data_IF_298130947571
#
_entry.id   IF_298130947571
#
_cell.length_a   1.000
_cell.length_b   1.000
_cell.length_c   1.000
_cell.angle_alpha   90.00
_cell.angle_beta   90.00
_cell.angle_gamma   90.00
#
_symmetry.space_group_name_H-M   'P 1'
#
loop_
_entity.id
_entity.type
_entity.pdbx_description
1 polymer ?
#
# COMPACT_ATOMS: atom_id res chain seq x y z
N UNK A 1 -6.47 26.04 12.39
CA UNK A 1 -5.79 25.58 11.57
C UNK A 1 -4.97 23.92 11.82
N UNK A 2 -3.65 24.79 11.92
CA UNK A 2 -2.61 23.64 12.71
C UNK A 2 -2.78 22.62 13.03
N UNK A 3 -3.94 21.80 14.14
CA UNK A 3 -4.35 20.66 14.35
C UNK A 3 -4.98 20.07 13.04
N UNK A 4 -5.88 20.69 12.28
CA UNK A 4 -6.20 19.83 10.80
C UNK A 4 -4.73 19.35 9.87
N UNK A 5 -4.11 19.84 9.84
CA UNK A 5 -2.81 19.82 8.80
C UNK A 5 -2.16 18.73 9.85
N UNK A 6 -2.13 18.33 11.22
CA UNK A 6 -1.38 17.39 11.82
C UNK A 6 -2.08 16.55 11.48
N UNK A 7 -3.54 16.47 11.92
CA UNK A 7 -4.58 14.92 11.69
C UNK A 7 -4.41 14.67 10.60
N UNK A 8 -4.31 15.62 9.35
CA UNK A 8 -4.49 15.31 7.86
C UNK A 8 -3.08 14.38 7.68
N UNK A 9 -2.11 14.70 8.20
CA UNK A 9 -0.32 14.28 7.97
C UNK A 9 -0.57 12.85 8.23
N UNK A 10 -0.94 12.36 9.73
CA UNK A 10 -1.51 11.33 10.19
C UNK A 10 -2.73 10.59 9.36
N UNK A 11 -3.75 10.94 9.24
CA UNK A 11 -4.60 10.09 7.95
C UNK A 11 -3.91 9.54 7.32
N UNK A 12 -3.19 10.51 6.28
CA UNK A 12 -2.63 9.89 5.14
C UNK A 12 -1.22 8.73 5.43
N UNK A 13 -0.34 9.14 6.67
CA UNK A 13 -0.03 8.04 6.78
C UNK A 13 -0.60 7.03 7.22
N UNK A 14 -1.65 6.62 8.07
CA UNK A 14 -2.71 5.41 8.38
C UNK A 14 -2.67 4.85 7.05
N UNK A 15 -3.67 5.64 6.21
CA UNK A 15 -3.55 5.40 5.03
C UNK A 15 -2.37 4.57 4.00
N UNK A 16 -1.52 4.92 3.89
CA UNK A 16 -0.41 4.69 3.25
C UNK A 16 -0.11 3.42 3.87
N UNK A 17 0.00 2.95 5.65
CA UNK A 17 0.24 1.87 5.82
C UNK A 17 -0.73 0.86 5.40
N UNK A 18 -1.97 0.92 5.44
CA UNK A 18 -2.78 -0.10 5.10
C UNK A 18 -2.57 -0.42 3.57
N UNK A 19 -2.23 0.30 2.84
CA UNK A 19 -2.24 0.17 1.27
C UNK A 19 -0.87 -0.42 1.19
N UNK A 20 0.33 -0.29 2.12
CA UNK A 20 1.64 -1.16 2.13
C UNK A 20 1.09 -2.32 2.45
N UNK A 21 0.57 -2.44 3.46
CA UNK A 21 0.45 -4.43 4.09
C UNK A 21 -0.73 -5.10 2.79
N UNK A 22 -1.71 -4.10 2.57
CA UNK A 22 -2.16 -4.66 1.05
C UNK A 22 -1.52 -5.33 -0.03
N UNK A 23 -0.58 -4.81 -0.34
CA UNK A 23 0.21 -4.46 -1.61
C UNK A 23 1.32 -5.49 -1.30
N UNK A 24 2.25 -5.48 0.27
CA UNK A 24 2.78 -6.28 0.35
C UNK A 24 2.04 -7.99 0.37
N UNK A 25 0.81 -8.54 0.83
CA UNK A 25 0.06 -9.24 0.78
C UNK A 25 -0.10 -9.51 -0.95
N UNK A 26 -0.61 -8.64 -1.55
CA UNK A 26 -1.20 -8.84 -2.81
C UNK A 26 0.26 -9.61 -3.89
N UNK A 27 1.09 -9.17 -3.74
CA UNK A 27 2.51 -9.53 -4.27
C UNK A 27 2.99 -10.74 -3.81
N UNK A 28 3.09 -11.02 -2.24
CA UNK A 28 3.28 -12.31 -1.67
C UNK A 28 2.53 -13.69 -2.48
N UNK A 29 0.93 -13.49 -2.51
CA UNK A 29 0.50 -14.76 -2.65
C UNK A 29 -0.03 -14.33 -4.35
N UNK A 30 1.13 -13.53 -4.90
CA UNK A 30 0.84 -13.36 -6.43
C UNK A 30 2.37 -14.41 -6.68
N UNK A 31 3.38 -14.37 -6.37
CA UNK A 31 4.75 -14.82 -6.11
C UNK A 31 4.71 -16.52 -6.13
N UNK A 32 3.65 -16.38 -4.69
CA UNK A 32 3.64 -17.82 -4.34
C UNK A 32 2.18 -18.64 -5.17
N UNK A 33 1.57 -18.46 -6.10
CA UNK A 33 0.54 -18.74 -7.08
C UNK A 33 1.73 -19.24 -8.14
N UNK A 34 2.69 -18.26 -8.89
CA UNK A 34 3.52 -18.42 -9.56
C UNK A 34 4.61 -19.55 -9.34
N UNK A 35 4.74 -20.22 -7.86
CA UNK A 35 5.61 -20.65 -7.31
C UNK A 35 4.75 -22.27 -7.76
N UNK A 36 3.85 -22.50 -7.46
CA UNK A 36 2.40 -23.68 -7.91
C UNK A 36 2.75 -23.78 -8.69
N UNK A 37 2.30 -22.63 -9.65
CA UNK A 37 2.28 -23.07 -11.21
C UNK A 37 3.27 -23.86 -11.95
N UNK A 38 4.47 -23.14 -11.55
CA UNK A 38 5.92 -23.54 -12.13
C UNK A 38 6.48 -25.26 -11.46
N UNK A 39 5.97 -25.46 -10.07
CA UNK A 39 6.19 -26.17 -9.57
C UNK A 39 5.95 -27.93 -9.80
N UNK A 40 4.13 -27.10 -9.86
CA UNK A 40 2.95 -28.42 -10.14
C UNK A 40 2.17 -28.65 -11.87
N UNK A 41 2.20 -27.43 -12.26
CA UNK A 41 1.98 -27.06 -13.70
C UNK A 41 0.14 -26.92 -13.82
N UNK A 42 -0.16 -26.22 -12.69
CA UNK A 42 -1.47 -26.02 -12.58
C UNK A 42 -1.56 -24.76 -12.17
N UNK A 43 -2.46 -23.93 -13.18
CA UNK A 43 -2.64 -22.53 -12.86
C UNK A 43 -4.02 -22.48 -11.90
N UNK A 44 -3.10 -21.84 -10.24
CA UNK A 44 -4.18 -21.52 -9.28
C UNK A 44 -4.77 -19.77 -9.53
N UNK A 45 -5.55 -19.65 -9.18
CA UNK A 45 -5.99 -18.48 -9.31
C UNK A 45 -6.43 -17.92 -7.69
N UNK A 46 -6.49 -16.55 -7.23
CA UNK A 46 -6.67 -16.39 -5.92
C UNK A 46 -7.85 -15.80 -5.88
N UNK A 47 -8.44 -16.32 -5.18
CA UNK A 47 -9.92 -15.78 -4.82
C UNK A 47 -10.25 -15.12 -3.34
N UNK A 48 -9.92 -15.13 -2.67
CA UNK A 48 -9.42 -14.99 -1.47
C UNK A 48 -9.76 -13.29 -0.76
N UNK A 49 -10.04 -12.74 -1.77
CA UNK A 49 -10.54 -11.16 -1.35
C UNK A 49 -11.17 -10.44 -2.04
N UNK A 50 -11.95 -11.38 -3.22
CA UNK A 50 -12.94 -10.46 -3.66
C UNK A 50 -13.78 -11.67 -4.30
N UNK A 51 -15.42 -11.62 -3.78
CA UNK A 51 -16.15 -12.47 -4.07
C UNK A 51 -16.30 -12.53 -5.96
N UNK A 52 -15.80 -12.11 -6.56
CA UNK A 52 -16.11 -11.75 -8.44
C UNK A 52 -15.01 -11.98 -9.31
N UNK A 53 -13.70 -11.80 -8.55
CA UNK A 53 -12.46 -11.95 -9.62
C UNK A 53 -11.59 -12.46 -9.46
N UNK A 54 -11.33 -13.84 -9.61
CA UNK A 54 -10.53 -14.94 -9.60
C UNK A 54 -8.92 -14.39 -10.51
N UNK A 55 -8.18 -13.87 -9.81
CA UNK A 55 -6.70 -13.10 -10.40
C UNK A 55 -5.96 -14.04 -10.60
N UNK A 56 -5.24 -14.09 -11.89
CA UNK A 56 -3.80 -14.71 -12.03
C UNK A 56 -3.03 -13.94 -10.98
N UNK A 57 -1.31 -14.79 -11.31
CA UNK A 57 -0.07 -14.27 -10.92
C UNK A 57 0.08 -12.97 -10.78
N UNK A 58 -0.11 -12.81 -12.57
CA UNK A 58 0.47 -11.49 -13.28
C UNK A 58 -0.24 -10.17 -12.88
N UNK A 59 -1.60 -10.54 -12.90
CA UNK A 59 -2.86 -9.53 -12.27
C UNK A 59 -2.51 -9.22 -10.91
N UNK A 60 -2.53 -10.24 -10.36
CA UNK A 60 -2.35 -9.61 -8.58
C UNK A 60 -1.36 -9.12 -8.17
N UNK A 61 0.71 -9.58 -8.61
CA UNK A 61 1.11 -8.64 -8.47
C UNK A 61 1.11 -7.33 -9.11
N UNK A 62 -0.11 -7.02 -10.91
CA UNK A 62 -0.07 -5.74 -11.10
C UNK A 62 -0.83 -4.78 -10.03
N UNK A 63 -1.70 -5.36 -9.46
CA UNK A 63 -2.89 -4.99 -8.36
C UNK A 63 -1.70 -4.41 -6.80
N UNK A 64 -0.92 -5.10 -6.64
CA UNK A 64 -0.09 -5.12 -5.40
C UNK A 64 1.09 -3.97 -5.34
N UNK A 65 1.86 -3.52 -7.02
CA UNK A 65 2.17 -2.82 -7.57
C UNK A 65 1.48 -1.35 -7.13
N UNK A 66 0.32 -1.38 -7.95
CA UNK A 66 -0.37 -0.33 -7.85
C UNK A 66 -0.86 0.44 -6.42
N UNK A 67 -1.17 -0.75 -5.20
CA UNK A 67 -1.33 0.17 -4.60
C UNK A 67 -0.12 0.42 -3.61
N UNK A 68 1.08 -0.47 -3.84
CA UNK A 68 2.12 0.21 -3.31
C UNK A 68 2.62 1.51 -3.60
N UNK A 69 2.34 2.09 -4.96
CA UNK A 69 2.60 3.35 -6.01
C UNK A 69 1.93 4.19 -5.17
N UNK A 70 0.57 3.91 -4.75
CA UNK A 70 -0.36 5.01 -3.86
C UNK A 70 0.39 4.79 -2.09
N UNK A 71 0.77 3.96 -1.99
CA UNK A 71 1.09 3.99 -0.29
C UNK A 71 2.50 5.13 -0.26
N UNK A 72 3.32 4.76 -1.32
CA UNK A 72 4.43 6.16 -1.66
C UNK A 72 3.98 7.34 -1.56
N UNK A 73 3.46 7.44 -2.72
CA UNK A 73 2.42 8.73 -2.89
C UNK A 73 2.38 9.47 -1.35
N UNK A 74 1.60 8.86 -0.68
CA UNK A 74 0.60 9.00 0.71
C UNK A 74 1.53 9.20 1.80
N UNK A 75 2.68 7.95 1.97
CA UNK A 75 4.32 8.42 2.73
C UNK A 75 4.27 10.09 2.63
N UNK A 76 4.60 10.30 1.23
CA UNK A 76 5.75 11.33 1.00
C UNK A 76 5.16 12.35 1.15
N UNK A 77 3.57 12.45 1.23
CA UNK A 77 2.87 13.71 1.42
C UNK A 77 2.36 13.62 3.02
N UNK A 78 2.27 12.94 3.51
CA UNK A 78 2.32 12.55 5.02
C UNK A 78 3.73 13.48 5.45
N UNK A 79 4.94 12.67 5.20
CA UNK A 79 6.10 13.41 5.23
C UNK A 79 6.24 14.63 5.25
N UNK A 80 6.03 15.37 4.39
CA UNK A 80 6.21 16.54 3.99
C UNK A 80 5.14 17.80 4.60
N UNK A 81 4.12 16.82 5.00
CA UNK A 81 3.04 18.05 6.00
C UNK A 81 3.51 17.80 7.09
N UNK A 82 3.98 16.43 7.89
CA UNK A 82 4.35 16.63 9.06
C UNK A 82 5.30 17.05 9.34
N UNK A 83 6.39 17.46 8.56
CA UNK A 83 7.65 17.77 8.37
C UNK A 83 7.69 19.57 8.64
N UNK A 84 6.61 20.37 7.86
CA UNK A 84 6.18 21.51 7.88
C UNK A 84 5.73 21.91 9.47
N UNK A 85 5.09 20.96 9.69
CA UNK A 85 4.39 21.30 11.18
C UNK A 85 5.51 21.18 12.11
N UNK A 86 6.46 20.17 12.10
CA UNK A 86 7.61 20.53 13.03
C UNK A 86 8.65 21.43 12.91
N UNK A 87 8.69 21.65 11.56
CA UNK A 87 9.66 23.43 11.57
C UNK A 87 9.00 24.35 12.13
N UNK A 88 7.51 24.87 11.64
CA UNK A 88 6.90 26.17 12.29
C UNK A 88 6.83 25.93 13.72
N UNK A 89 6.56 24.57 14.48
CA UNK A 89 7.13 24.48 15.92
C UNK A 89 8.31 24.96 16.37
N UNK A 90 10.00 24.38 15.97
CA UNK A 90 10.52 24.67 16.13
C UNK A 90 11.39 26.08 16.22
N UNK A 91 11.05 26.67 15.12
CA UNK A 91 10.94 27.94 14.68
C UNK A 91 10.41 29.33 15.58
N UNK A 92 9.58 28.79 16.62
CA UNK A 92 8.58 29.76 17.64
C UNK A 92 8.99 30.01 18.75
N UNK A 93 11.01 29.53 19.08
CA UNK A 93 11.41 29.59 20.46
C UNK A 93 12.76 30.51 19.81
#
# INVERSE_FOLDING_TARGET
MRHLFTYMGIGLFVIALFLSILAYRDIDASYNLLLIEKAYGIELVDRALYFDYALDSTSLYLKGLKQFFFAVIFYLASFFILLRQILIRGGAG
#
